data_IF_603625592146
#
_entry.id   IF_603625592146
#
_cell.length_a   1.000
_cell.length_b   1.000
_cell.length_c   1.000
_cell.angle_alpha   90.00
_cell.angle_beta   90.00
_cell.angle_gamma   90.00
#
_symmetry.space_group_name_H-M   'P 1'
#
loop_
_entity.id
_entity.type
_entity.pdbx_description
1 polymer ?
#
# COMPACT_ATOMS: atom_id res chain seq x y z
N UNK A 1 -9.33 -14.79 -0.31
CA UNK A 1 -8.71 -13.38 -0.18
C UNK A 1 -7.51 -13.90 -0.65
N UNK A 2 -6.97 -13.72 -2.38
CA UNK A 2 -5.88 -14.03 -2.72
C UNK A 2 -5.15 -12.48 -2.94
N UNK A 3 -4.71 -12.21 -2.00
CA UNK A 3 -3.76 -10.83 -2.06
C UNK A 3 -2.60 -11.23 -2.99
N UNK A 4 -2.45 -11.13 -4.11
CA UNK A 4 -1.28 -11.83 -4.88
C UNK A 4 0.03 -11.08 -5.15
N UNK A 5 0.40 -10.09 -5.03
CA UNK A 5 1.34 -9.01 -4.47
C UNK A 5 1.42 -7.64 -3.58
N UNK A 6 2.38 -7.60 -2.79
CA UNK A 6 2.74 -6.67 -1.96
C UNK A 6 4.04 -5.82 -2.52
N UNK A 7 4.12 -5.37 -3.22
CA UNK A 7 5.49 -4.35 -4.00
C UNK A 7 6.01 -3.59 -3.33
N UNK A 8 6.91 -3.65 -2.46
CA UNK A 8 7.34 -2.29 -1.65
C UNK A 8 9.07 -1.45 -2.67
N UNK A 9 8.62 -0.05 -2.79
CA UNK A 9 9.28 0.58 -3.21
C UNK A 9 10.48 1.08 -2.44
N UNK A 10 11.06 1.71 -1.73
CA UNK A 10 12.04 2.85 -1.08
C UNK A 10 11.61 3.83 -1.49
N UNK A 11 11.24 5.25 -1.72
CA UNK A 11 11.51 6.54 -2.09
C UNK A 11 12.21 7.65 -1.37
N UNK A 12 13.46 7.06 -1.37
CA UNK A 12 14.17 8.12 -0.63
C UNK A 12 15.19 9.68 -1.11
N UNK A 13 13.82 10.45 -0.82
CA UNK A 13 14.02 11.85 -1.15
C UNK A 13 14.53 12.71 -0.03
N UNK A 14 15.47 12.47 0.40
CA UNK A 14 16.23 13.38 1.42
C UNK A 14 18.14 13.12 1.96
N UNK A 15 18.61 14.61 2.37
CA UNK A 15 19.57 14.31 2.88
C UNK A 15 19.71 13.71 4.05
N UNK A 16 21.16 12.36 4.86
CA UNK A 16 21.00 11.03 5.44
C UNK A 16 19.91 11.36 6.32
N UNK A 17 19.54 12.10 7.06
CA UNK A 17 18.97 12.21 8.26
C UNK A 17 17.10 12.45 8.13
N UNK A 18 16.74 12.32 7.02
CA UNK A 18 15.33 12.11 6.84
C UNK A 18 15.16 10.61 6.33
N UNK A 19 15.07 9.72 6.24
CA UNK A 19 14.61 8.37 6.03
C UNK A 19 13.00 8.08 6.40
N UNK A 20 12.67 8.77 5.38
CA UNK A 20 11.07 8.42 5.38
C UNK A 20 10.65 7.15 4.57
N UNK A 21 9.93 6.19 4.30
CA UNK A 21 9.79 5.31 3.94
C UNK A 21 8.20 5.46 3.65
N UNK A 22 8.02 5.04 2.12
CA UNK A 22 6.69 5.29 1.57
C UNK A 22 6.55 3.95 0.87
N UNK A 23 5.31 3.35 1.24
CA UNK A 23 5.12 1.80 0.51
C UNK A 23 3.63 2.16 -0.35
N UNK A 24 3.52 1.10 -1.16
CA UNK A 24 2.17 1.09 -1.83
C UNK A 24 1.58 -0.22 -1.84
N UNK A 25 0.34 -0.68 -2.07
CA UNK A 25 -0.22 -1.92 -1.84
C UNK A 25 -0.55 -1.90 -3.57
N UNK A 26 -0.01 -2.74 -4.37
CA UNK A 26 -1.05 -3.23 -5.83
C UNK A 26 -1.83 -4.45 -5.38
N UNK A 27 -3.07 -4.32 -5.52
CA UNK A 27 -3.79 -5.46 -5.57
C UNK A 27 -4.60 -5.85 -6.54
N UNK A 28 -5.01 -6.70 -7.41
CA UNK A 28 -5.83 -7.40 -8.35
C UNK A 28 -6.60 -8.25 -7.76
N UNK A 29 -8.29 -7.77 -7.83
CA UNK A 29 -9.48 -8.55 -7.30
C UNK A 29 -9.84 -9.60 -8.50
N UNK A 30 -9.76 -10.55 -8.15
CA UNK A 30 -10.53 -11.97 -9.03
C UNK A 30 -11.82 -11.55 -10.03
N UNK A 31 -12.62 -10.63 -9.20
CA UNK A 31 -13.98 -10.22 -9.93
C UNK A 31 -13.76 -9.18 -11.02
N UNK A 32 -12.92 -8.39 -10.63
CA UNK A 32 -12.37 -7.24 -11.53
C UNK A 32 -10.70 -7.78 -12.25
N UNK A 33 -10.77 -8.71 -13.42
CA UNK A 33 -9.06 -9.34 -13.51
C UNK A 33 -8.81 -8.01 -14.57
N UNK A 34 -9.18 -7.25 -15.11
CA UNK A 34 -8.43 -6.13 -15.80
C UNK A 34 -8.50 -4.63 -14.99
N UNK A 35 -8.35 -4.77 -13.62
CA UNK A 35 -8.02 -3.90 -12.86
C UNK A 35 -7.50 -4.11 -11.67
N UNK A 36 -6.42 -3.08 -11.54
CA UNK A 36 -5.07 -2.95 -10.64
C UNK A 36 -5.72 -2.18 -10.06
N UNK A 37 -5.92 -2.16 -8.41
CA UNK A 37 -5.87 -1.35 -7.51
C UNK A 37 -4.52 -0.86 -6.81
N UNK A 38 -3.96 0.32 -6.76
CA UNK A 38 -2.88 0.70 -5.92
C UNK A 38 -2.99 1.84 -5.10
N UNK A 39 -3.02 1.63 -3.68
CA UNK A 39 -3.41 2.38 -2.73
C UNK A 39 -1.38 2.61 -1.55
N UNK A 40 -1.36 4.53 -1.68
CA UNK A 40 -0.48 4.32 -1.19
C UNK A 40 -0.56 4.96 -0.06
N UNK A 41 0.69 4.62 0.88
CA UNK A 41 0.62 4.81 2.03
C UNK A 41 1.59 6.15 2.79
N UNK A 42 1.21 7.21 3.47
CA UNK A 42 2.01 8.19 3.51
C UNK A 42 2.96 7.85 3.75
N UNK A 43 4.14 8.67 3.86
CA UNK A 43 6.14 8.24 4.18
C UNK A 43 5.58 8.29 5.73
N UNK A 44 6.47 7.71 6.24
CA UNK A 44 6.60 7.53 7.53
C UNK A 44 8.11 6.73 8.09
N UNK A 45 8.66 7.61 8.94
CA UNK A 45 9.72 6.57 9.60
C UNK A 45 10.57 5.58 9.60
N UNK A 46 9.34 5.03 10.10
CA UNK A 46 9.54 3.31 10.37
C UNK A 46 9.08 2.42 9.15
N UNK A 47 9.25 1.63 8.36
CA UNK A 47 8.91 0.88 7.01
C UNK A 47 7.95 0.34 7.68
N UNK A 48 7.41 -0.51 9.09
CA UNK A 48 6.27 -1.15 9.96
C UNK A 48 5.15 0.02 9.44
N UNK A 49 5.41 1.03 10.07
CA UNK A 49 4.40 2.12 9.74
C UNK A 49 3.81 2.68 8.89
N UNK A 50 4.74 2.95 7.93
CA UNK A 50 4.24 3.28 6.48
C UNK A 50 3.60 1.84 5.69
N UNK A 51 4.08 0.03 5.77
CA UNK A 51 3.14 -0.84 5.13
C UNK A 51 1.62 -0.70 5.65
N UNK A 52 1.94 -0.77 7.17
CA UNK A 52 0.28 -0.32 7.86
C UNK A 52 -0.55 0.35 7.32
N UNK A 53 -0.09 2.06 7.22
CA UNK A 53 -0.36 2.87 7.23
C UNK A 53 -1.64 2.58 5.37
N UNK A 54 -0.22 1.90 4.46
CA UNK A 54 -0.99 1.48 3.55
C UNK A 54 -1.82 0.42 3.23
N UNK A 55 -2.00 -0.61 4.33
CA UNK A 55 -2.41 -1.59 3.66
C UNK A 55 -3.78 -0.89 4.65
N UNK A 56 -3.90 0.07 5.38
CA UNK A 56 -5.38 0.48 6.48
C UNK A 56 -6.42 1.12 5.37
N UNK A 57 -5.45 2.06 4.35
CA UNK A 57 -5.84 2.57 3.22
C UNK A 57 -6.57 1.41 2.37
N UNK A 58 -5.46 0.73 1.97
CA UNK A 58 -6.13 -0.22 1.00
C UNK A 58 -7.56 -1.05 1.39
N UNK A 59 -7.20 -1.93 2.39
CA UNK A 59 -8.30 -2.42 3.36
C UNK A 59 -9.55 -1.47 3.55
N UNK A 60 -9.46 0.00 4.00
CA UNK A 60 -11.02 0.71 4.06
C UNK A 60 -11.39 0.69 2.88
N UNK A 61 -11.05 0.64 1.54
CA UNK A 61 -11.59 0.51 0.60
C UNK A 61 -12.34 -0.45 0.03
N UNK A 62 -11.51 -1.56 0.40
CA UNK A 62 -12.37 -3.19 0.27
C UNK A 62 -13.74 -3.22 1.14
N UNK A 63 -13.54 -2.40 2.57
CA UNK A 63 -15.00 -2.60 2.75
C UNK A 63 -15.85 -1.45 2.57
N UNK A 64 -15.40 -0.64 1.79
CA UNK A 64 -16.67 0.53 1.55
C UNK A 64 -16.88 -0.25 0.55
N UNK A 65 -16.38 -0.77 -0.76
CA UNK A 65 -16.55 -1.86 -2.02
C UNK A 65 -17.45 -2.98 -1.49
N UNK A 66 -17.66 -3.64 -0.88
CA UNK A 66 -17.52 -4.73 -0.03
C UNK A 66 -17.25 -5.80 -0.86
N UNK A 67 -15.76 -5.62 -1.03
CA UNK A 67 -14.50 -6.64 -1.33
C UNK A 67 -14.52 -7.74 -0.53
N UNK A 68 -14.74 -7.48 1.51
CA UNK A 68 -14.13 -7.78 2.96
C UNK A 68 -15.32 -7.68 3.52
#
# INVERSE_FOLDING_TARGET
FLLNHISVSNLNNGPVCSCRFSFKIVMEIKELPNQIFEFYGEPRMRKKDAAEHAAQGALWYLKQEGYV
#
